data_IF_164968427702
#
_entry.id   IF_164968427702
#
_cell.length_a   1.000
_cell.length_b   1.000
_cell.length_c   1.000
_cell.angle_alpha   90.00
_cell.angle_beta   90.00
_cell.angle_gamma   90.00
#
_symmetry.space_group_name_H-M   'P 1'
#
loop_
_entity.id
_entity.type
_entity.pdbx_description
1 polymer ?
#
# COMPACT_ATOMS: atom_id res chain seq x y z
N UNK A 1 -10.85 -17.56 -5.82
CA UNK A 1 -10.74 -16.63 -5.01
C UNK A 1 -10.57 -16.65 -3.18
N UNK A 2 -11.77 -17.19 -2.40
CA UNK A 2 -11.99 -17.37 -1.30
C UNK A 2 -10.89 -18.35 -0.57
N UNK A 3 -10.60 -19.32 -1.41
CA UNK A 3 -9.28 -19.83 -0.92
C UNK A 3 -8.08 -19.13 -0.98
N UNK A 4 -7.39 -18.23 -1.90
CA UNK A 4 -6.46 -17.95 -2.19
C UNK A 4 -6.74 -16.49 -1.11
N UNK A 5 -7.94 -15.61 -0.78
CA UNK A 5 -7.99 -14.81 0.48
C UNK A 5 -7.66 -15.27 1.80
N UNK A 6 -8.14 -16.61 1.84
CA UNK A 6 -7.96 -16.97 3.25
C UNK A 6 -6.25 -17.35 3.19
N UNK A 7 -6.00 -17.65 2.38
CA UNK A 7 -4.36 -18.14 2.15
C UNK A 7 -3.62 -17.24 2.47
N UNK A 8 -3.73 -15.95 1.78
CA UNK A 8 -3.16 -14.65 2.04
C UNK A 8 -3.36 -13.93 3.50
N UNK A 9 -4.69 -13.97 3.58
CA UNK A 9 -4.58 -13.76 5.39
C UNK A 9 -4.34 -14.22 6.62
N UNK A 10 -3.55 -15.47 6.05
CA UNK A 10 -3.55 -16.25 7.35
C UNK A 10 -1.93 -16.57 7.27
N UNK A 11 -1.23 -16.34 6.13
CA UNK A 11 0.02 -16.34 5.91
C UNK A 11 0.77 -15.04 6.10
N UNK A 12 -0.21 -14.21 5.50
CA UNK A 12 0.87 -12.54 5.45
C UNK A 12 0.84 -12.52 7.33
N UNK A 13 -0.81 -13.18 8.13
CA UNK A 13 -0.89 -12.28 9.31
C UNK A 13 0.07 -13.04 10.03
N UNK A 14 0.71 -14.03 9.92
CA UNK A 14 1.59 -14.90 10.80
C UNK A 14 2.97 -14.28 10.40
N UNK A 15 3.53 -13.93 9.45
CA UNK A 15 4.39 -13.66 8.68
C UNK A 15 4.64 -11.59 9.48
N UNK A 16 3.49 -11.06 9.25
CA UNK A 16 3.42 -9.88 10.18
C UNK A 16 3.90 -9.99 11.78
N UNK A 17 3.05 -10.69 12.10
CA UNK A 17 3.30 -11.65 13.48
C UNK A 17 4.92 -11.55 14.22
N UNK A 18 5.02 -12.66 12.97
CA UNK A 18 6.80 -13.08 13.44
C UNK A 18 7.77 -11.25 13.30
N UNK A 19 7.22 -10.32 12.25
CA UNK A 19 7.87 -8.97 11.92
C UNK A 19 7.73 -8.33 13.75
N UNK A 20 6.80 -8.52 14.04
CA UNK A 20 6.19 -7.69 15.27
C UNK A 20 6.85 -8.18 16.67
N UNK A 21 7.02 -9.48 16.77
CA UNK A 21 7.91 -10.62 17.50
C UNK A 21 9.67 -9.97 17.47
N UNK A 22 9.57 -9.96 16.38
CA UNK A 22 11.52 -8.88 16.15
C UNK A 22 11.38 -7.76 16.47
N UNK A 23 10.42 -6.95 16.26
CA UNK A 23 9.97 -5.42 16.76
C UNK A 23 10.83 -5.63 18.25
N UNK A 24 9.83 -6.38 19.52
CA UNK A 24 10.01 -6.43 20.66
C UNK A 24 11.85 -6.75 21.02
N UNK A 25 12.13 -8.02 20.45
CA UNK A 25 13.05 -8.67 21.11
C UNK A 25 14.75 -7.19 20.10
N UNK A 26 14.05 -6.48 19.73
CA UNK A 26 15.04 -5.59 18.75
C UNK A 26 16.14 -6.30 17.46
N UNK A 27 15.75 -7.39 17.27
CA UNK A 27 16.15 -8.01 15.94
C UNK A 27 16.89 -7.34 14.68
N UNK A 28 17.75 -7.37 14.68
CA UNK A 28 18.45 -6.86 13.15
C UNK A 28 19.73 -7.61 12.64
N UNK A 29 19.25 -7.97 11.63
CA UNK A 29 20.14 -8.64 10.46
C UNK A 29 20.63 -7.74 9.12
N UNK A 30 21.43 -7.52 8.72
CA UNK A 30 21.89 -7.15 7.15
C UNK A 30 22.71 -8.46 6.78
N UNK A 31 22.31 -9.07 5.50
CA UNK A 31 22.72 -10.01 4.65
C UNK A 31 23.88 -9.47 3.73
N UNK A 32 24.85 -9.61 3.44
CA UNK A 32 25.77 -8.60 2.18
C UNK A 32 25.09 -9.43 1.19
N UNK A 33 24.28 -8.49 0.35
CA UNK A 33 24.31 -8.97 -1.15
C UNK A 33 25.21 -8.36 -2.14
N UNK A 34 25.74 -9.66 -2.76
CA UNK A 34 27.17 -9.32 -3.83
C UNK A 34 26.49 -7.63 -4.50
N UNK A 35 27.65 -6.91 -4.10
CA UNK A 35 28.16 -5.59 -4.54
C UNK A 35 26.95 -4.53 -5.15
N UNK A 36 25.88 -4.51 -5.61
CA UNK A 36 24.72 -3.97 -5.80
C UNK A 36 23.67 -3.18 -4.78
N UNK A 37 23.38 -3.88 -4.00
CA UNK A 37 22.23 -3.30 -3.06
C UNK A 37 22.69 -3.26 -1.78
N UNK A 38 22.55 -2.23 -0.88
CA UNK A 38 22.32 -2.12 0.83
C UNK A 38 22.40 -3.44 1.45
N UNK A 39 22.46 -4.54 0.88
CA UNK A 39 22.50 -6.13 2.16
C UNK A 39 21.16 -5.95 1.97
N UNK A 40 20.44 -7.03 2.53
CA UNK A 40 19.35 -7.55 2.43
C UNK A 40 19.24 -7.16 4.05
N UNK A 41 18.15 -6.54 4.67
CA UNK A 41 17.95 -5.89 6.27
C UNK A 41 16.74 -7.05 6.54
N UNK A 42 16.82 -7.18 7.85
CA UNK A 42 15.71 -8.18 8.24
C UNK A 42 15.52 -7.75 9.49
N UNK A 43 14.71 -7.22 10.26
CA UNK A 43 13.81 -7.21 11.91
C UNK A 43 13.88 -5.90 11.93
N UNK A 44 14.25 -5.07 12.89
CA UNK A 44 14.16 -3.75 13.17
C UNK A 44 15.04 -3.12 12.55
N UNK A 45 15.26 -1.97 11.77
CA UNK A 45 16.51 -1.38 11.39
C UNK A 45 16.43 0.22 11.07
N UNK A 46 16.94 1.34 11.21
CA UNK A 46 17.02 2.68 10.85
C UNK A 46 15.66 3.07 11.44
N UNK A 47 15.56 2.84 12.91
CA UNK A 47 13.83 3.35 13.24
C UNK A 47 12.67 2.52 12.44
N UNK A 48 12.77 2.05 11.41
CA UNK A 48 11.57 1.08 10.68
C UNK A 48 11.63 -0.44 10.89
N UNK A 49 10.44 -0.89 10.86
CA UNK A 49 10.43 -2.45 11.20
C UNK A 49 10.16 -3.06 9.67
N UNK A 50 11.09 -3.75 9.48
CA UNK A 50 11.04 -4.59 8.13
C UNK A 50 10.37 -6.33 8.37
N UNK A 51 11.04 -6.62 9.57
CA UNK A 51 10.39 -7.73 9.87
C UNK A 51 11.22 -8.79 9.10
N UNK A 52 10.44 -9.67 8.21
CA UNK A 52 10.67 -11.02 7.45
C UNK A 52 10.90 -10.15 5.71
N UNK A 53 10.29 -8.72 5.53
CA UNK A 53 10.08 -8.95 4.61
C UNK A 53 11.64 -8.14 3.92
N UNK A 54 11.75 -7.34 2.94
CA UNK A 54 12.89 -7.03 2.09
C UNK A 54 12.61 -6.02 1.91
N UNK A 55 11.12 -5.43 2.28
CA UNK A 55 11.04 -3.92 1.68
C UNK A 55 9.72 -3.42 2.41
N UNK A 56 9.48 -2.73 3.15
CA UNK A 56 8.95 -2.49 4.60
C UNK A 56 7.62 -1.95 3.84
N UNK A 57 7.91 -1.08 2.91
CA UNK A 57 6.79 -0.31 1.77
C UNK A 57 5.77 -1.40 1.15
N UNK A 58 6.65 -2.40 0.80
CA UNK A 58 5.53 -3.19 -0.01
C UNK A 58 4.92 -4.20 1.33
N UNK A 59 5.12 -4.44 2.01
CA UNK A 59 4.77 -5.07 2.87
C UNK A 59 3.81 -4.61 3.28
N UNK A 60 4.30 -3.38 3.86
CA UNK A 60 3.08 -2.67 4.66
C UNK A 60 1.58 -2.32 3.16
N UNK A 61 2.39 -1.95 2.51
CA UNK A 61 0.90 -2.16 0.75
C UNK A 61 0.23 -3.53 1.00
N UNK A 62 0.92 -4.68 1.31
CA UNK A 62 -0.29 -5.91 1.07
C UNK A 62 -0.59 -6.19 2.99
N UNK A 63 -0.42 -5.28 4.13
CA UNK A 63 -1.19 -5.01 5.04
C UNK A 63 -2.40 -4.45 4.89
N UNK A 64 -2.22 -3.41 4.23
CA UNK A 64 -3.45 -2.79 3.71
C UNK A 64 -4.20 -3.16 3.01
N UNK A 65 -3.60 -4.30 2.25
CA UNK A 65 -4.90 -5.15 1.37
C UNK A 65 -5.65 -6.15 2.48
N UNK A 66 -4.62 -6.69 3.25
CA UNK A 66 -5.15 -7.50 4.25
C UNK A 66 -6.09 -6.98 5.26
N UNK A 67 -6.25 -5.93 5.65
CA UNK A 67 -7.31 -5.16 6.70
C UNK A 67 -8.81 -5.01 5.46
N UNK A 68 -8.81 -4.48 4.45
CA UNK A 68 -9.64 -4.28 3.21
C UNK A 68 -10.36 -5.54 3.22
N UNK A 69 -9.67 -7.10 3.30
CA UNK A 69 -10.11 -8.29 3.24
C UNK A 69 -10.32 -8.71 4.46
N UNK A 70 -10.31 -8.37 5.71
CA UNK A 70 -10.51 -8.53 7.20
C UNK A 70 -11.88 -8.01 7.39
N UNK A 71 -12.04 -6.96 7.23
CA UNK A 71 -12.97 -5.80 7.54
C UNK A 71 -14.18 -6.43 6.49
N UNK A 72 -13.52 -6.68 5.34
CA UNK A 72 -15.16 -6.88 4.31
C UNK A 72 -15.47 -8.82 5.04
N UNK A 73 -14.09 -9.41 5.42
CA UNK A 73 -15.09 -11.03 5.94
C UNK A 73 -15.09 -10.73 7.14
N UNK A 74 -15.66 -9.76 7.93
CA UNK A 74 -15.60 -9.46 9.23
C UNK A 74 -17.57 -8.68 9.07
N UNK A 75 -17.82 -8.30 8.22
CA UNK A 75 -19.32 -7.64 7.75
C UNK A 75 -20.09 -9.38 6.99
N UNK A 76 -19.49 -10.07 6.67
CA UNK A 76 -19.71 -11.03 6.12
C UNK A 76 -19.99 -12.64 7.47
N UNK A 77 -19.70 -12.81 8.06
CA UNK A 77 -19.77 -13.79 8.73
C UNK A 77 -20.43 -13.76 9.84
N UNK A 78 -21.02 -14.76 10.45
CA UNK A 78 -21.71 -14.86 11.65
C UNK A 78 -21.01 -15.32 12.81
N UNK A 79 -20.27 -15.86 12.71
CA UNK A 79 -19.40 -16.81 13.42
C UNK A 79 -18.51 -15.75 14.61
N UNK A 80 -19.05 -15.92 15.88
CA UNK A 80 -18.15 -15.37 16.79
C UNK A 80 -16.95 -15.46 17.23
N UNK A 81 -15.82 -16.50 16.95
CA UNK A 81 -14.52 -16.58 16.62
C UNK A 81 -14.08 -16.15 15.50
N UNK A 82 -14.23 -16.53 14.30
CA UNK A 82 -13.75 -15.52 13.23
C UNK A 82 -14.33 -14.12 13.08
N UNK A 83 -15.15 -13.37 13.89
CA UNK A 83 -15.08 -11.72 14.03
C UNK A 83 -13.81 -11.55 15.00
N UNK A 84 -13.47 -12.26 16.12
CA UNK A 84 -12.63 -11.81 16.83
C UNK A 84 -10.80 -12.51 15.82
N UNK A 85 -11.18 -13.31 15.16
CA UNK A 85 -9.62 -13.62 14.54
C UNK A 85 -9.52 -12.13 13.44
N UNK A 86 -10.86 -11.89 12.82
CA UNK A 86 -10.47 -10.58 11.69
C UNK A 86 -10.44 -9.42 12.35
N UNK A 87 -11.05 -9.08 13.39
CA UNK A 87 -10.58 -7.84 14.41
C UNK A 87 -8.74 -7.72 14.80
N UNK A 88 -9.02 -9.01 15.31
CA UNK A 88 -7.08 -9.05 15.80
C UNK A 88 -5.90 -9.07 14.12
N UNK A 89 -6.53 -9.89 13.58
CA UNK A 89 -6.05 -9.47 12.18
C UNK A 89 -5.69 -8.36 11.83
N UNK A 90 -6.63 -7.20 11.93
CA UNK A 90 -6.70 -5.90 11.58
C UNK A 90 -5.98 -4.79 11.86
N UNK A 91 -6.00 -4.98 13.60
CA UNK A 91 -4.95 -4.71 14.81
C UNK A 91 -3.38 -4.98 14.29
N UNK A 92 -3.23 -6.47 14.26
CA UNK A 92 -1.69 -6.41 13.98
C UNK A 92 -1.07 -5.95 12.94
N UNK A 93 -2.37 -6.23 11.65
CA UNK A 93 -2.02 -5.40 10.36
C UNK A 93 -1.61 -3.89 10.47
N UNK A 94 -2.28 -3.04 11.23
CA UNK A 94 -2.54 -1.84 11.34
C UNK A 94 -1.42 -1.51 12.43
N UNK A 95 -0.50 -2.35 13.71
CA UNK A 95 0.57 -2.17 14.52
C UNK A 95 1.39 -1.94 13.56
N UNK A 96 1.56 -2.95 12.01
CA UNK A 96 2.38 -3.11 11.55
C UNK A 96 2.63 -2.07 10.50
N UNK A 97 1.55 -1.57 9.77
CA UNK A 97 1.75 0.01 9.17
C UNK A 97 2.63 0.49 9.78
N UNK A 98 1.72 0.87 10.78
CA UNK A 98 2.85 2.04 11.95
C UNK A 98 4.02 1.49 12.46
N UNK A 99 4.70 0.40 12.61
CA UNK A 99 6.02 0.57 13.10
C UNK A 99 7.19 0.12 11.78
N UNK A 100 6.33 0.05 10.42
CA UNK A 100 7.12 -0.34 9.42
C UNK A 100 7.50 1.30 8.73
N UNK A 101 7.26 2.35 9.44
CA UNK A 101 7.30 4.05 8.85
C UNK A 101 7.00 4.28 7.34
N UNK A 102 6.25 3.35 6.76
CA UNK A 102 5.83 3.28 5.51
C UNK A 102 4.59 4.94 5.14
N UNK A 103 5.24 5.71 4.64
CA UNK A 103 4.34 7.17 4.69
C UNK A 103 3.65 6.77 3.49
N UNK A 104 4.02 6.20 2.50
CA UNK A 104 2.84 5.67 1.23
C UNK A 104 1.61 4.79 2.07
N UNK A 105 2.24 3.63 2.67
CA UNK A 105 1.22 3.13 2.90
C UNK A 105 0.10 3.15 4.07
N UNK A 106 0.51 4.61 5.12
CA UNK A 106 -0.08 5.29 6.15
C UNK A 106 -0.75 6.02 4.82
N UNK A 107 -0.32 6.84 3.98
CA UNK A 107 -1.75 7.64 3.09
C UNK A 107 -2.76 6.37 2.41
N UNK A 108 -1.95 5.32 2.08
CA UNK A 108 -2.75 4.33 1.06
C UNK A 108 -4.24 4.05 1.73
N UNK A 109 -3.84 3.70 3.72
CA UNK A 109 -4.72 3.91 4.40
C UNK A 109 -5.91 4.77 4.42
N UNK A 110 -5.77 6.42 4.74
CA UNK A 110 -6.23 7.19 4.88
C UNK A 110 -7.05 7.38 3.20
N UNK A 111 -6.61 7.02 2.35
CA UNK A 111 -7.37 6.95 1.05
C UNK A 111 -8.36 5.85 1.10
N UNK A 112 -8.13 4.80 1.35
CA UNK A 112 -9.51 3.63 1.43
C UNK A 112 -10.19 4.01 2.87
N UNK A 113 -10.00 4.58 3.76
CA UNK A 113 -10.94 4.49 4.87
C UNK A 113 -11.71 5.75 4.51
N UNK A 114 -11.07 6.84 3.56
CA UNK A 114 -11.99 7.96 3.30
C UNK A 114 -13.08 7.45 1.71
N UNK A 115 -12.25 6.64 0.87
CA UNK A 115 -13.19 6.06 -0.36
C UNK A 115 -14.29 5.33 0.14
N UNK A 116 -13.87 4.23 1.58
CA UNK A 116 -14.87 3.28 1.75
C UNK A 116 -15.60 3.81 2.64
N UNK A 117 -15.33 4.51 3.44
CA UNK A 117 -16.64 5.21 4.32
C UNK A 117 -17.71 6.37 3.29
N UNK A 118 -16.97 7.01 2.75
CA UNK A 118 -17.79 7.96 1.71
C UNK A 118 -18.89 6.83 0.68
N UNK A 119 -18.40 5.96 -0.04
CA UNK A 119 -19.41 5.17 -0.66
C UNK A 119 -20.53 4.16 0.08
N UNK A 120 -20.13 4.02 1.56
CA UNK A 120 -20.95 3.14 2.11
C UNK A 120 -21.96 4.13 2.62
N UNK A 121 -21.84 5.50 3.21
CA UNK A 121 -22.63 6.45 3.16
C UNK A 121 -23.56 6.64 2.54
N UNK A 122 -22.88 7.42 1.02
CA UNK A 122 -23.48 7.65 0.12
C UNK A 122 -24.24 6.52 -0.78
N UNK A 123 -24.18 5.61 -0.70
CA UNK A 123 -25.02 4.28 -0.80
C UNK A 123 -26.56 3.93 0.25
N UNK A 124 -25.75 4.54 1.53
CA UNK A 124 -27.29 4.73 2.67
C UNK A 124 -27.93 5.60 2.60
N UNK A 125 -27.54 6.52 2.19
CA UNK A 125 -28.46 7.93 1.89
C UNK A 125 -29.14 8.21 0.78
N UNK A 126 -29.12 7.35 0.20
CA UNK A 126 -29.80 7.50 -1.43
C UNK A 126 -31.15 8.11 -1.59
N UNK A 127 -32.42 8.26 -0.34
CA UNK A 127 -33.31 8.89 -0.57
C UNK A 127 -33.26 10.28 -0.22
N UNK A 128 -32.12 10.75 0.40
CA UNK A 128 -31.67 11.85 0.47
C UNK A 128 -31.86 12.86 -0.92
N UNK A 129 -31.98 14.28 -0.69
CA UNK A 129 -31.80 15.03 -1.80
C UNK A 129 -29.54 14.65 -2.22
N UNK A 130 -29.60 14.78 -3.11
CA UNK A 130 -27.93 14.68 -3.76
C UNK A 130 -27.01 15.26 -3.18
N UNK A 131 -27.10 16.86 -2.63
CA UNK A 131 -26.47 17.78 -1.89
C UNK A 131 -26.06 17.30 -0.53
N UNK A 132 -27.02 16.98 0.08
CA UNK A 132 -27.37 16.70 1.58
C UNK A 132 -26.52 15.04 1.48
N UNK A 133 -26.88 13.94 0.81
CA UNK A 133 -26.04 13.00 0.14
C UNK A 133 -24.49 13.06 0.45
N UNK A 134 -24.19 13.74 -0.62
CA UNK A 134 -22.96 14.19 -0.55
C UNK A 134 -22.05 14.98 0.57
N UNK A 135 -22.82 15.75 1.30
CA UNK A 135 -21.92 16.65 2.55
C UNK A 135 -22.22 15.49 3.33
N UNK A 136 -23.06 14.36 4.03
CA UNK A 136 -22.76 13.37 5.17
C UNK A 136 -21.78 12.47 4.98
N UNK A 137 -21.82 12.04 3.16
CA UNK A 137 -20.51 11.23 3.06
C UNK A 137 -19.31 11.55 3.59
N UNK A 138 -19.05 12.86 3.00
CA UNK A 138 -18.16 13.69 2.59
C UNK A 138 -17.58 13.89 4.12
N UNK A 139 -18.37 14.67 5.53
CA UNK A 139 -18.30 15.04 6.54
C UNK A 139 -17.73 13.63 7.78
N UNK A 140 -18.46 12.64 7.35
CA UNK A 140 -17.98 11.53 7.28
C UNK A 140 -17.19 10.73 7.62
N UNK A 141 -17.22 10.79 5.77
CA UNK A 141 -15.15 10.00 5.66
C UNK A 141 -14.39 11.01 6.03
N UNK A 142 -14.37 12.48 6.13
CA UNK A 142 -13.15 13.15 6.87
C UNK A 142 -13.22 12.65 8.49
N UNK A 143 -14.55 12.34 8.99
CA UNK A 143 -14.42 12.43 10.49
C UNK A 143 -13.65 10.71 10.76
N UNK A 144 -14.02 9.64 9.70
CA UNK A 144 -13.44 8.35 10.10
C UNK A 144 -11.57 8.81 9.61
N UNK A 145 -11.38 9.48 8.89
CA UNK A 145 -9.95 9.60 8.61
C UNK A 145 -8.86 10.11 9.90
N UNK A 146 -10.13 11.25 10.38
CA UNK A 146 -9.40 11.65 11.62
C UNK A 146 -9.46 11.05 12.51
N UNK A 147 -10.32 9.82 13.16
CA UNK A 147 -10.04 9.09 13.81
C UNK A 147 -9.16 7.96 13.81
N UNK A 148 -8.87 7.54 12.02
CA UNK A 148 -7.97 6.52 11.85
C UNK A 148 -6.74 7.05 12.22
N UNK A 149 -6.01 8.85 11.95
CA UNK A 149 -5.51 9.54 12.74
C UNK A 149 -4.73 9.26 13.52
N UNK A 150 -5.99 9.56 14.31
CA UNK A 150 -5.60 9.52 15.91
C UNK A 150 -4.92 7.86 16.61
N UNK A 151 -5.69 7.17 15.80
CA UNK A 151 -5.77 5.63 16.06
C UNK A 151 -3.88 5.03 15.92
N UNK A 152 -3.60 5.66 14.35
CA UNK A 152 -2.45 5.43 14.15
C UNK A 152 -1.53 5.81 15.50
N UNK A 153 -1.64 6.99 15.71
CA UNK A 153 -0.92 7.81 16.69
C UNK A 153 -0.95 7.49 17.86
N UNK A 154 -2.08 6.42 18.59
CA UNK A 154 -2.27 6.03 19.80
C UNK A 154 -1.27 4.36 19.72
N UNK A 155 -1.48 3.81 18.50
CA UNK A 155 -0.91 2.20 18.23
C UNK A 155 0.74 3.25 18.35
N UNK A 156 1.39 3.86 17.85
CA UNK A 156 2.86 4.36 17.82
C UNK A 156 3.15 4.56 19.17
N UNK A 157 2.44 5.16 20.00
CA UNK A 157 2.90 6.35 21.39
C UNK A 157 2.54 4.31 22.32
N UNK A 158 1.34 3.17 22.10
CA UNK A 158 1.37 2.35 22.48
C UNK A 158 2.25 1.81 22.64
N UNK A 159 2.94 1.11 20.80
CA UNK A 159 4.20 0.34 20.85
C UNK A 159 5.35 0.65 21.30
N UNK A 160 5.76 1.89 21.75
CA UNK A 160 6.83 2.32 22.12
C UNK A 160 6.19 2.10 23.90
N UNK A 161 5.40 2.66 24.70
CA UNK A 161 5.52 2.32 25.69
C UNK A 161 5.74 0.86 26.67
N UNK A 162 4.86 -0.32 25.52
CA UNK A 162 5.02 -1.44 26.03
C UNK A 162 6.31 -1.52 25.06
N UNK A 163 7.29 -1.71 24.55
CA UNK A 163 8.72 -1.93 24.21
C UNK A 163 9.70 -1.27 25.25
N UNK A 164 9.30 0.25 26.22
CA UNK A 164 10.25 0.38 27.09
C UNK A 164 9.52 -0.20 28.49
N UNK A 165 8.42 -0.51 28.73
CA UNK A 165 7.96 -1.65 29.76
C UNK A 165 8.89 -3.04 29.68
N UNK A 166 9.13 -3.33 28.66
CA UNK A 166 9.29 -4.85 28.14
C UNK A 166 10.93 -5.05 28.39
N UNK A 167 11.56 -3.82 27.87
CA UNK A 167 12.82 -3.61 28.12
C UNK A 167 13.32 -3.46 29.95
N UNK A 168 12.63 -2.36 30.13
CA UNK A 168 12.64 -2.29 32.06
C UNK A 168 12.40 -3.55 32.64
N UNK A 169 11.56 -4.96 32.34
CA UNK A 169 11.50 -6.08 33.10
C UNK A 169 12.96 -7.07 32.73
N UNK A 170 12.87 -6.87 31.54
CA UNK A 170 14.61 -7.60 31.13
C UNK A 170 15.59 -7.20 32.11
N UNK A 171 15.97 -5.92 32.02
CA UNK A 171 16.64 -5.37 32.86
C UNK A 171 16.92 -5.69 34.48
N UNK A 172 15.56 -5.70 35.03
CA UNK A 172 15.10 -6.25 36.29
C UNK A 172 15.98 -7.54 37.08
N UNK A 173 15.45 -8.57 35.46
CA UNK A 173 16.14 -9.87 36.02
C UNK A 173 17.57 -10.27 35.62
N UNK A 174 18.39 -9.65 34.83
CA UNK A 174 19.82 -9.65 34.63
C UNK A 174 20.70 -8.18 35.25
N UNK A 175 20.82 -9.12 36.76
CA UNK A 175 21.71 -8.16 37.47
C UNK A 175 23.12 -8.09 36.63
N UNK A 176 23.78 -6.42 36.85
CA UNK A 176 25.05 -5.82 36.79
C UNK A 176 25.64 -5.71 35.19
N UNK A 177 24.69 -5.52 33.78
CA UNK A 177 25.57 -4.79 33.44
C UNK A 177 24.92 -3.32 32.87
N UNK A 178 25.56 -2.54 33.08
CA UNK A 178 24.59 -0.77 32.62
C UNK A 178 24.97 -0.47 30.74
N UNK A 179 24.37 -1.49 30.23
CA UNK A 179 24.07 -1.16 28.81
C UNK A 179 23.34 0.29 28.74
N UNK A 180 23.55 1.32 27.93
CA UNK A 180 23.02 2.16 27.56
C UNK A 180 22.60 1.42 26.43
N UNK A 181 21.20 1.28 26.42
CA UNK A 181 20.12 0.98 25.45
C UNK A 181 19.97 2.14 24.06
N UNK A 182 20.54 2.71 22.93
CA UNK A 182 19.75 3.59 22.84
C UNK A 182 18.42 3.91 22.61
N UNK A 183 17.70 4.86 22.91
CA UNK A 183 16.53 5.29 23.27
C UNK A 183 15.95 5.24 21.78
N UNK A 184 14.93 3.89 21.67
CA UNK A 184 14.23 3.26 20.63
C UNK A 184 12.89 4.51 19.76
N UNK A 185 13.48 5.37 18.76
CA UNK A 185 12.71 6.08 18.03
C UNK A 185 11.94 5.30 17.09
N UNK A 186 10.88 5.96 16.62
CA UNK A 186 10.26 5.58 15.08
C UNK A 186 10.56 7.29 14.16
N UNK A 187 10.91 7.98 14.45
CA UNK A 187 11.31 9.09 13.67
C UNK A 187 12.23 8.73 12.84
N UNK A 188 11.64 8.96 11.66
CA UNK A 188 12.87 8.55 10.15
C UNK A 188 14.27 9.62 10.13
N UNK A 189 15.35 9.06 10.38
CA UNK A 189 16.37 9.80 9.96
C UNK A 189 16.58 10.21 8.23
N UNK A 190 16.15 9.26 7.60
CA UNK A 190 16.30 9.78 6.34
C UNK A 190 15.21 10.51 5.80
N UNK A 191 14.52 11.16 6.59
CA UNK A 191 13.23 12.43 5.82
C UNK A 191 14.15 13.66 6.64
N UNK A 192 14.72 13.35 7.52
CA UNK A 192 15.19 15.01 8.93
C UNK A 192 16.16 15.78 7.83
N UNK A 193 16.18 15.54 6.57
CA UNK A 193 16.75 16.47 5.34
C UNK A 193 15.49 16.96 4.95
N UNK A 194 15.30 18.50 5.34
CA UNK A 194 14.15 19.30 5.12
C UNK A 194 14.33 19.73 3.67
N UNK A 195 15.59 19.66 2.85
CA UNK A 195 15.61 20.36 1.46
C UNK A 195 14.71 19.28 0.30
N UNK A 196 14.90 17.86 0.53
CA UNK A 196 14.06 17.24 -0.15
C UNK A 196 12.73 16.06 0.61
N UNK A 197 11.36 16.51 0.63
CA UNK A 197 10.52 16.00 0.83
C UNK A 197 10.14 14.77 0.14
N UNK A 198 10.48 14.44 -0.91
CA UNK A 198 10.49 13.75 -2.17
C UNK A 198 11.25 12.39 -1.86
N UNK A 199 12.05 12.60 -1.25
CA UNK A 199 13.37 11.46 -0.90
C UNK A 199 14.03 11.66 -2.31
N UNK A 200 14.11 12.13 -3.23
CA UNK A 200 14.89 11.89 -4.23
C UNK A 200 14.29 11.52 -5.31
N UNK A 201 12.45 11.75 -5.26
CA UNK A 201 11.69 10.61 -6.25
C UNK A 201 11.70 11.73 -6.96
N UNK A 202 11.49 13.14 -6.44
CA UNK A 202 11.49 13.78 -8.25
C UNK A 202 12.93 14.23 -9.04
N UNK A 203 14.38 13.49 -8.63
CA UNK A 203 15.12 13.01 -9.13
C UNK A 203 15.16 11.89 -10.20
N UNK A 204 14.19 10.79 -10.04
CA UNK A 204 14.41 10.00 -10.51
C UNK A 204 13.45 9.62 -11.68
N UNK A 205 11.86 10.76 -11.39
CA UNK A 205 11.32 11.00 -11.83
C UNK A 205 11.71 12.07 -13.21
N UNK A 206 12.45 13.20 -12.85
CA UNK A 206 13.32 13.71 -14.01
C UNK A 206 13.99 12.72 -15.27
N UNK A 207 14.94 11.88 -14.42
CA UNK A 207 16.01 11.24 -15.10
C UNK A 207 15.25 10.05 -15.67
N UNK A 208 13.76 9.51 -15.54
CA UNK A 208 13.20 8.66 -16.41
C UNK A 208 12.57 9.88 -17.35
N UNK A 209 12.06 10.55 -17.41
CA UNK A 209 11.80 11.52 -18.71
C UNK A 209 13.05 12.13 -19.65
N UNK A 210 14.02 12.26 -18.86
CA UNK A 210 15.58 12.06 -19.84
C UNK A 210 15.27 10.75 -20.96
N UNK A 211 15.41 9.72 -19.77
CA UNK A 211 15.54 8.47 -20.49
C UNK A 211 14.43 8.13 -21.78
N UNK A 212 12.89 8.70 -21.50
CA UNK A 212 12.44 8.49 -22.34
C UNK A 212 12.55 9.49 -23.44
N UNK A 213 13.12 10.89 -23.28
CA UNK A 213 13.28 11.26 -24.34
C UNK A 213 14.39 10.79 -25.67
N UNK A 214 14.91 9.95 -24.98
CA UNK A 214 16.07 9.13 -25.63
C UNK A 214 15.54 7.98 -26.43
N UNK A 215 14.47 7.74 -26.16
CA UNK A 215 13.35 6.75 -26.81
C UNK A 215 12.18 6.91 -26.83
N UNK A 216 11.27 8.02 -27.40
CA UNK A 216 10.41 8.35 -27.43
C UNK A 216 8.95 7.43 -27.45
N UNK A 217 9.20 6.39 -28.92
CA UNK A 217 8.25 5.44 -29.42
C UNK A 217 7.89 4.25 -28.43
N UNK A 218 9.35 3.72 -27.94
CA UNK A 218 9.11 2.23 -27.97
C UNK A 218 9.27 2.48 -26.48
N UNK A 219 10.53 3.50 -25.93
CA UNK A 219 11.56 3.21 -24.57
C UNK A 219 12.68 2.42 -24.30
N UNK A 220 13.01 1.74 -22.95
CA UNK A 220 13.90 1.10 -23.23
C UNK A 220 13.93 -0.59 -22.89
N UNK A 221 12.68 -0.62 -22.92
CA UNK A 221 12.15 -1.81 -22.68
C UNK A 221 11.84 -2.07 -20.95
N UNK A 222 11.02 -2.80 -20.36
CA UNK A 222 10.44 -3.32 -19.10
C UNK A 222 12.42 -4.70 -18.42
N UNK A 223 12.35 -3.67 -17.56
CA UNK A 223 13.81 -4.07 -16.68
C UNK A 223 15.00 -4.00 -17.09
N UNK A 224 15.05 -2.94 -18.79
CA UNK A 224 16.09 -2.70 -19.65
C UNK A 224 16.75 -1.35 -18.28
N UNK A 225 15.73 -0.39 -17.76
CA UNK A 225 16.08 0.59 -17.68
C UNK A 225 17.05 1.54 -16.74
N UNK A 226 17.61 0.38 -15.82
CA UNK A 226 19.30 1.12 -15.26
C UNK A 226 20.34 0.57 -16.23
N UNK A 227 20.56 -0.51 -16.49
CA UNK A 227 21.05 -0.97 -17.90
C UNK A 227 21.46 0.39 -19.08
N UNK A 228 20.13 0.57 -19.57
CA UNK A 228 19.93 1.46 -20.76
C UNK A 228 20.66 2.41 -19.64
N UNK A 229 20.58 3.31 -18.49
CA UNK A 229 20.98 4.84 -18.29
C UNK A 229 22.05 4.56 -17.56
N UNK A 230 22.74 3.91 -17.37
CA UNK A 230 23.81 3.39 -17.14
C UNK A 230 24.87 3.31 -18.20
N UNK A 231 24.72 3.21 -19.86
CA UNK A 231 25.14 2.87 -21.00
C UNK A 231 25.05 4.36 -22.02
N UNK A 232 23.90 4.45 -21.60
CA UNK A 232 23.61 5.84 -22.90
C UNK A 232 23.28 7.25 -21.74
N UNK A 233 23.03 6.89 -20.92
CA UNK A 233 22.65 8.75 -19.51
C UNK A 233 23.78 8.21 -18.44
N UNK A 234 24.52 8.10 -18.32
CA UNK A 234 25.49 8.24 -16.61
C UNK A 234 25.22 8.81 -16.08
N UNK A 235 24.99 10.45 -16.90
CA UNK A 235 25.09 11.21 -15.75
C UNK A 235 23.47 11.24 -15.00
N UNK A 236 22.52 10.41 -14.92
CA UNK A 236 21.37 10.32 -15.13
C UNK A 236 21.26 9.85 -13.35
N UNK A 237 20.25 10.31 -12.24
CA UNK A 237 20.09 9.88 -11.46
C UNK A 237 19.82 8.51 -11.09
N UNK A 238 19.08 7.83 -11.88
CA UNK A 238 19.10 6.50 -12.08
C UNK A 238 20.23 5.53 -12.40
N UNK A 239 20.86 6.08 -13.63
CA UNK A 239 22.17 5.54 -13.79
C UNK A 239 23.01 5.53 -12.66
N UNK A 240 23.10 6.55 -11.75
CA UNK A 240 24.18 6.77 -10.63
C UNK A 240 23.68 5.93 -9.09
N UNK A 241 22.59 5.84 -9.00
CA UNK A 241 21.99 5.04 -8.36
C UNK A 241 21.11 3.85 -8.04
N UNK A 242 21.75 3.46 -9.30
CA UNK A 242 21.43 1.91 -9.93
C UNK A 242 19.54 1.54 -9.23
N UNK A 243 18.88 2.96 -9.26
CA UNK A 243 17.29 2.37 -8.56
C UNK A 243 16.40 2.68 -9.84
N UNK A 244 14.82 2.26 -9.78
CA UNK A 244 13.97 2.64 -10.79
C UNK A 244 13.62 3.61 -10.48
N UNK A 245 12.01 4.14 -10.94
CA UNK A 245 11.74 5.49 -11.34
C UNK A 245 10.82 5.82 -10.11
N UNK A 246 10.68 4.80 -9.38
CA UNK A 246 9.75 4.70 -8.30
C UNK A 246 8.21 5.43 -8.07
N UNK A 247 7.80 5.04 -9.20
CA UNK A 247 6.53 5.40 -9.88
C UNK A 247 6.03 4.49 -11.54
N UNK A 248 5.17 4.07 -11.31
CA UNK A 248 4.71 3.50 -12.42
C UNK A 248 4.17 4.05 -13.59
N UNK A 249 4.18 5.14 -13.57
CA UNK A 249 3.85 6.44 -15.23
C UNK A 249 4.91 6.59 -15.51
N UNK A 250 5.98 6.78 -15.04
CA UNK A 250 7.15 7.41 -15.38
C UNK A 250 8.13 6.21 -15.64
N UNK A 251 8.16 5.03 -14.87
CA UNK A 251 8.61 3.72 -15.59
C UNK A 251 8.06 3.13 -17.00
N UNK A 252 6.68 3.27 -16.96
CA UNK A 252 6.12 2.88 -18.22
C UNK A 252 6.31 3.53 -19.22
N UNK A 253 6.41 4.94 -18.85
CA UNK A 253 7.14 5.72 -20.02
C UNK A 253 8.12 5.61 -20.31
N UNK A 254 9.17 5.34 -19.64
CA UNK A 254 10.75 4.95 -19.95
C UNK A 254 10.97 3.96 -20.65
N UNK A 255 10.12 3.28 -20.27
CA UNK A 255 10.63 1.75 -20.49
C UNK A 255 9.74 1.06 -21.74
N UNK A 256 8.41 1.43 -21.97
CA UNK A 256 7.40 1.07 -23.04
C UNK A 256 7.52 2.99 -24.22
N UNK A 257 7.94 3.73 -23.55
CA UNK A 257 7.48 4.69 -24.61
C UNK A 257 5.92 4.81 -24.87
N UNK A 258 5.85 5.68 -25.85
CA UNK A 258 4.26 6.24 -26.09
C UNK A 258 3.42 5.01 -26.53
N UNK A 259 4.28 4.15 -27.29
CA UNK A 259 3.29 2.79 -27.91
C UNK A 259 2.97 2.19 -26.60
N UNK A 260 3.68 1.73 -26.00
CA UNK A 260 2.69 0.84 -24.67
C UNK A 260 2.21 2.40 -23.54
N UNK A 261 2.71 3.16 -23.16
CA UNK A 261 1.90 3.91 -22.30
C UNK A 261 0.33 4.86 -22.58
N UNK A 262 0.22 4.95 -23.82
CA UNK A 262 -1.26 5.62 -24.00
C UNK A 262 -2.40 4.78 -23.76
N UNK A 263 -1.55 3.69 -25.07
CA UNK A 263 -2.84 2.04 -24.78
C UNK A 263 -3.11 1.84 -23.11
N UNK A 264 -2.01 1.78 -22.24
CA UNK A 264 -2.44 1.23 -20.59
C UNK A 264 -3.17 2.83 -20.04
N UNK A 265 -2.71 3.74 -20.42
CA UNK A 265 -3.24 5.05 -19.85
C UNK A 265 -4.93 4.88 -20.40
N UNK A 266 -5.31 4.49 -21.49
CA UNK A 266 -6.13 4.71 -21.92
C UNK A 266 -7.36 3.86 -21.75
N UNK A 267 -6.83 2.20 -21.01
CA UNK A 267 -7.38 1.30 -20.47
C UNK A 267 -7.87 1.73 -18.99
N UNK A 268 -6.74 2.14 -18.65
CA UNK A 268 -6.57 2.73 -17.35
C UNK A 268 -8.48 3.50 -16.78
N UNK A 269 -7.88 5.01 -17.59
CA UNK A 269 -9.26 5.91 -17.63
C UNK A 269 -10.44 4.95 -17.47
N UNK A 270 -10.14 3.91 -18.85
CA UNK A 270 -11.71 3.93 -19.28
C UNK A 270 -12.61 3.12 -18.19
N UNK A 271 -11.35 1.89 -17.43
CA UNK A 271 -11.43 1.24 -15.67
C UNK A 271 -12.06 2.05 -14.92
N UNK A 272 -11.43 3.34 -14.78
CA UNK A 272 -11.67 4.11 -13.60
C UNK A 272 -13.12 4.90 -14.14
N UNK A 273 -13.12 5.09 -15.00
CA UNK A 273 -14.81 6.21 -15.22
C UNK A 273 -15.83 5.17 -15.42
N UNK A 274 -15.77 3.73 -15.73
CA UNK A 274 -16.71 3.04 -15.68
C UNK A 274 -17.12 2.30 -14.27
N UNK A 275 -15.74 2.52 -13.18
CA UNK A 275 -16.26 2.16 -12.14
C UNK A 275 -16.43 3.05 -10.91
N UNK A 276 -16.42 4.20 -11.72
CA UNK A 276 -16.87 5.67 -10.75
C UNK A 276 -18.68 5.59 -11.28
N UNK A 277 -18.92 5.25 -12.46
CA UNK A 277 -20.50 5.45 -13.16
C UNK A 277 -20.98 4.11 -12.21
N UNK A 278 -20.63 2.86 -12.08
CA UNK A 278 -21.10 1.85 -11.12
C UNK A 278 -21.38 2.64 -9.69
N UNK A 279 -19.90 3.00 -8.87
CA UNK A 279 -20.21 3.36 -7.47
C UNK A 279 -21.04 4.55 -6.96
N UNK A 280 -21.32 5.65 -7.81
CA UNK A 280 -22.42 6.48 -7.82
C UNK A 280 -23.38 6.25 -8.68
N UNK A 281 -24.07 4.88 -8.56
CA UNK A 281 -25.50 4.66 -9.37
C UNK A 281 -25.96 4.31 -8.43
N UNK A 282 -27.37 4.52 -8.01
CA UNK A 282 -28.12 4.35 -7.26
C UNK A 282 -29.05 3.27 -7.50
N UNK A 283 -28.92 2.75 -8.85
CA UNK A 283 -29.48 1.03 -8.94
C UNK A 283 -28.74 -0.06 -8.76
N UNK A 284 -27.40 0.03 -8.03
CA UNK A 284 -26.77 -0.96 -8.32
C UNK A 284 -26.34 -0.87 -7.05
N UNK A 285 -26.08 -2.08 -6.10
CA UNK A 285 -25.60 -2.43 -5.32
C UNK A 285 -24.55 -2.55 -4.83
N UNK A 286 -23.43 -1.86 -4.32
CA UNK A 286 -21.97 -1.85 -4.63
C UNK A 286 -21.63 -3.07 -3.35
N UNK A 287 -22.67 -3.52 -2.43
CA UNK A 287 -21.89 -4.24 -1.22
C UNK A 287 -22.00 -5.60 -2.10
N UNK A 288 -22.75 -5.86 -3.09
CA UNK A 288 -23.18 -6.86 -3.75
C UNK A 288 -21.67 -7.63 -4.55
N UNK A 289 -21.31 -8.86 -4.35
CA UNK A 289 -20.50 -9.73 -5.12
C UNK A 289 -19.19 -9.27 -4.66
N UNK A 290 -19.68 -8.39 -3.46
CA UNK A 290 -17.91 -7.71 -2.65
C UNK A 290 -17.14 -6.34 -4.13
N UNK A 291 -18.12 -5.75 -4.86
CA UNK A 291 -17.40 -5.08 -6.00
C UNK A 291 -16.54 -3.55 -4.99
N UNK A 292 -17.17 -2.62 -3.89
CA UNK A 292 -16.71 -1.97 -3.24
C UNK A 292 -15.40 -2.60 -2.94
N UNK A 293 -15.25 -3.36 -2.18
CA UNK A 293 -13.70 -3.91 -1.46
C UNK A 293 -12.96 -4.60 -2.96
N UNK A 294 -13.35 -5.15 -3.95
CA UNK A 294 -12.40 -4.98 -4.76
C UNK A 294 -11.73 -3.97 -5.72
N UNK A 295 -12.42 -2.87 -5.51
CA UNK A 295 -12.24 -1.46 -5.95
C UNK A 295 -11.26 -0.66 -4.82
N UNK A 296 -11.46 -0.87 -3.60
CA UNK A 296 -10.44 -0.51 -2.40
C UNK A 296 -9.40 -1.09 -2.67
N UNK A 297 -9.00 -2.77 -2.85
CA UNK A 297 -7.78 -3.19 -3.13
C UNK A 297 -7.03 -2.77 -4.35
N UNK A 298 -7.72 -2.60 -5.78
CA UNK A 298 -7.24 -1.96 -6.16
C UNK A 298 -6.86 -0.75 -6.51
N UNK A 299 -7.27 0.01 -5.60
CA UNK A 299 -7.15 1.70 -5.11
C UNK A 299 -5.88 1.38 -4.76
N UNK A 300 -5.97 1.05 -3.44
CA UNK A 300 -4.33 0.64 -2.44
C UNK A 300 -3.14 0.56 -3.59
N UNK A 301 -3.25 -0.43 -4.30
CA UNK A 301 -2.40 -1.20 -5.35
C UNK A 301 -1.69 0.15 -6.39
N UNK A 302 -2.65 0.94 -6.75
CA UNK A 302 -2.41 2.08 -7.63
C UNK A 302 -1.88 3.36 -7.19
N UNK A 303 -2.06 3.92 -5.98
CA UNK A 303 -1.60 4.70 -4.93
C UNK A 303 -0.55 4.02 -4.35
N UNK A 304 -0.25 3.33 -4.35
CA UNK A 304 1.71 2.25 -3.78
C UNK A 304 1.76 2.51 -4.97
N UNK A 305 1.56 2.02 -6.50
CA UNK A 305 2.53 2.29 -7.45
C UNK A 305 2.96 3.68 -8.39
N UNK A 306 2.29 4.74 -7.48
CA UNK A 306 2.52 6.24 -7.76
C UNK A 306 3.38 6.62 -6.58
N UNK A 307 3.84 5.64 -5.46
CA UNK A 307 5.05 6.47 -4.90
C UNK A 307 6.16 5.43 -4.47
N UNK A 308 5.90 4.41 -4.94
CA UNK A 308 7.18 3.27 -4.14
C UNK A 308 7.82 2.51 -5.70
N UNK A 309 7.26 1.93 -6.27
CA UNK A 309 7.68 1.10 -7.48
C UNK A 309 6.55 0.84 -9.07
N UNK A 310 7.02 -0.17 -9.62
CA UNK A 310 6.20 -0.38 -10.83
C UNK A 310 5.26 -1.67 -10.18
N UNK A 311 4.58 -1.42 -9.30
CA UNK A 311 3.42 -2.73 -8.44
C UNK A 311 2.43 -2.95 -9.71
N UNK A 312 2.19 -2.15 -10.65
CA UNK A 312 1.83 -2.70 -11.85
C UNK A 312 2.07 -3.69 -13.04
N UNK A 313 3.74 -3.63 -13.43
CA UNK A 313 4.16 -3.83 -14.30
C UNK A 313 5.33 -5.06 -14.02
N UNK A 314 5.81 -5.05 -12.12
CA UNK A 314 7.02 -5.64 -12.02
C UNK A 314 6.28 -6.65 -11.43
N UNK A 315 6.89 -8.28 -11.77
CA UNK A 315 6.30 -9.45 -11.31
C UNK A 315 6.66 -9.26 -9.54
N UNK A 316 5.54 -8.70 -8.92
CA UNK A 316 5.60 -8.76 -7.34
C UNK A 316 3.65 -9.39 -7.00
N UNK A 317 4.26 -9.37 -5.44
CA UNK A 317 2.43 -10.04 -5.21
C UNK A 317 1.40 -8.67 -5.38
N UNK A 318 1.80 -7.97 -5.17
CA UNK A 318 0.96 -6.06 -5.52
C UNK A 318 0.82 -6.39 -6.98
N UNK A 319 1.39 -6.76 -7.86
CA UNK A 319 1.10 -6.81 -9.15
C UNK A 319 0.45 -7.81 -9.35
N UNK A 320 0.41 -9.07 -9.18
CA UNK A 320 -0.22 -10.55 -9.45
C UNK A 320 -1.65 -9.67 -8.44
N UNK A 321 -1.90 -9.04 -7.44
CA UNK A 321 -3.35 -8.81 -6.65
C UNK A 321 -4.43 -8.05 -7.80
N UNK A 322 -3.08 -6.41 -7.80
CA UNK A 322 -3.60 -5.73 -8.77
C UNK A 322 -4.81 -6.33 -9.83
N UNK A 323 -3.91 -6.94 -10.70
CA UNK A 323 -4.56 -7.62 -12.35
C UNK A 323 -5.87 -8.66 -11.76
N UNK A 324 -5.63 -9.66 -11.02
CA UNK A 324 -6.62 -10.37 -10.26
C UNK A 324 -7.87 -9.70 -10.10
N UNK A 325 -7.97 -8.10 -9.10
CA UNK A 325 -9.22 -7.71 -8.26
C UNK A 325 -9.16 -6.77 -9.64
N UNK A 326 -8.78 -6.10 -10.51
CA UNK A 326 -8.95 -5.63 -11.52
C UNK A 326 -9.90 -5.93 -12.69
N UNK A 327 -9.02 -7.40 -12.64
CA UNK A 327 -10.20 -8.42 -13.78
C UNK A 327 -11.53 -8.87 -12.98
N UNK A 328 -11.41 -9.04 -11.30
CA UNK A 328 -13.04 -9.30 -11.28
C UNK A 328 -13.79 -7.87 -10.82
N UNK A 329 -13.42 -6.70 -11.26
CA UNK A 329 -14.24 -5.44 -11.10
C UNK A 329 -14.21 -5.60 -12.56
N UNK A 330 -13.53 -5.39 -13.31
CA UNK A 330 -13.87 -5.56 -14.86
C UNK A 330 -15.24 -6.75 -15.01
N UNK A 331 -15.14 -7.75 -14.62
CA UNK A 331 -15.99 -8.60 -14.85
C UNK A 331 -17.37 -8.03 -14.70
N UNK A 332 -17.33 -7.63 -13.35
CA UNK A 332 -18.39 -7.18 -12.53
C UNK A 332 -18.81 -6.01 -12.98
N UNK A 333 -18.59 -5.07 -13.94
CA UNK A 333 -18.50 -3.93 -14.77
C UNK A 333 -19.78 -4.65 -16.24
N UNK A 334 -19.17 -5.29 -16.42
CA UNK A 334 -19.71 -6.25 -17.54
C UNK A 334 -20.80 -6.57 -17.52
N UNK A 335 -21.20 -7.32 -16.37
CA UNK A 335 -22.36 -7.93 -15.57
C UNK A 335 -23.46 -6.93 -15.20
N UNK A 336 -22.85 -5.75 -14.88
CA UNK A 336 -23.63 -4.59 -14.63
C UNK A 336 -24.23 -3.65 -15.78
N UNK A 337 -23.13 -3.56 -16.62
CA UNK A 337 -23.65 -3.10 -17.85
C UNK A 337 -24.72 -3.61 -18.91
N UNK A 338 -24.85 -4.94 -18.79
CA UNK A 338 -26.02 -6.20 -19.37
C UNK A 338 -27.33 -5.95 -18.55
N UNK A 339 -26.88 -5.20 -17.34
CA UNK A 339 -28.75 -4.76 -16.55
C UNK A 339 -29.07 -3.85 -17.55
N UNK A 340 -27.99 -2.68 -17.64
CA UNK A 340 -28.27 -1.46 -17.87
C UNK A 340 -28.95 -1.32 -19.56
N UNK A 341 -28.74 -2.02 -20.87
CA UNK A 341 -29.03 -2.59 -21.88
C UNK A 341 -30.56 -3.13 -22.06
N UNK A 342 -30.85 -3.98 -20.90
CA UNK A 342 -31.92 -4.48 -20.95
C UNK A 342 -33.48 -3.88 -20.01
N UNK A 343 -32.91 -2.74 -19.91
CA UNK A 343 -33.90 -1.44 -19.28
C UNK A 343 -33.80 -0.43 -19.93
N UNK A 344 -33.11 0.13 -21.80
CA UNK A 344 -33.46 0.55 -22.62
C UNK A 344 -34.24 0.18 -23.44
#
# INVERSE_FOLDING_TARGET
FKVLEKILLIVWGLLVVIAICMFFIQYSYTAPLDKIYNGLRIGFFENRLYGVFADPNFAATISVVSIILSVSLLFQTTLKKWKWLLIMNTLIQWIYITLSGSRTAFVELMVIIFVGSFFVVYQKTTEKKLGLQLLYSIITSIGMVFFAYIATKLIERGMLAILDLWNNVEYKSTTNVSKNRPDVSLDRPDVENKTDISNNRFGLWKSSFEIFQSNIWFGTSPRNLETYAQHYLPNTLIAVKQQTSHNFFFYTLATTGLAGTIPLILFLINKILTTLQVLFSKKINIFNDNFLRNVLIVLTILVSAMFLTELILVNKIGTFLFWLYLGSVSSQLVKNNNKFLFWR
#
